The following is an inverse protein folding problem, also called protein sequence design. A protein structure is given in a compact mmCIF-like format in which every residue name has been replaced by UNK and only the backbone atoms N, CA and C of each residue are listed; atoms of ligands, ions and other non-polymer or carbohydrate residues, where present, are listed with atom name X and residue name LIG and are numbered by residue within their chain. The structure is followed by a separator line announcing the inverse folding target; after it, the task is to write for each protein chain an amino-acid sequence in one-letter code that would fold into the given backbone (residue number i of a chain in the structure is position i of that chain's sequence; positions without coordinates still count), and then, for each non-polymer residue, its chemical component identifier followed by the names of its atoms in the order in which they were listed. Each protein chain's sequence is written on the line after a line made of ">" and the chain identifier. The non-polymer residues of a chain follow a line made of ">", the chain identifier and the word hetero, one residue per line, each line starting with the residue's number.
data_IF_457412482426
#
_entry.id   IF_457412482426
#
_cell.length_a   1.000
_cell.length_b   1.000
_cell.length_c   1.000
_cell.angle_alpha   90.00
_cell.angle_beta   90.00
_cell.angle_gamma   90.00
#
_symmetry.space_group_name_H-M   'P 1'
#
loop_
_entity.id
_entity.type
_entity.pdbx_description
1 polymer ?
#
# COMPACT_ATOMS: atom_id res chain seq x y z
N UNK A 1 13.73 -5.19 15.22
CA UNK A 1 13.05 -3.82 15.73
C UNK A 1 12.30 -3.58 15.05
N UNK A 2 10.87 -2.89 15.09
CA UNK A 2 9.97 -2.07 14.07
C UNK A 2 9.56 -0.87 14.35
N UNK A 3 9.13 -0.15 13.27
CA UNK A 3 8.99 1.37 13.61
C UNK A 3 7.41 1.36 12.80
N UNK A 4 6.77 1.98 14.27
CA UNK A 4 5.29 2.44 13.54
C UNK A 4 5.66 3.82 12.76
N UNK A 5 4.75 3.84 11.34
CA UNK A 5 4.85 4.65 10.96
C UNK A 5 4.00 6.07 11.51
N UNK A 6 4.09 7.15 11.58
CA UNK A 6 3.39 8.39 11.57
C UNK A 6 2.05 8.27 10.88
N UNK A 7 1.17 9.16 11.26
CA UNK A 7 0.30 9.21 10.33
C UNK A 7 0.27 10.32 8.95
N UNK A 8 1.27 11.48 9.46
CA UNK A 8 1.42 11.97 8.07
C UNK A 8 2.03 11.23 7.24
N UNK A 9 3.54 10.60 7.64
CA UNK A 9 4.40 9.56 7.02
C UNK A 9 3.45 8.55 6.02
N UNK A 10 2.24 7.73 6.79
CA UNK A 10 1.02 7.10 6.08
C UNK A 10 0.23 7.66 5.06
N UNK A 11 0.01 8.97 5.40
CA UNK A 11 -0.47 9.85 4.22
C UNK A 11 -0.06 9.53 2.46
N UNK A 12 1.59 10.08 3.43
CA UNK A 12 2.51 10.23 1.99
C UNK A 12 2.83 8.74 1.18
N UNK A 13 2.17 7.78 2.25
CA UNK A 13 3.14 6.34 1.14
C UNK A 13 1.68 5.69 0.59
N UNK A 14 0.35 6.13 1.05
CA UNK A 14 -0.66 6.37 0.37
C UNK A 14 -0.75 6.86 -1.16
N UNK A 15 -0.61 8.00 -1.16
CA UNK A 15 -0.16 9.32 -2.37
C UNK A 15 0.89 8.51 -3.52
N UNK A 16 1.81 7.60 -3.00
CA UNK A 16 2.61 7.31 -3.38
C UNK A 16 2.57 5.27 -3.87
N UNK A 17 1.37 5.03 -3.58
CA UNK A 17 1.06 3.89 -3.26
C UNK A 17 0.52 3.44 -5.25
N UNK A 18 0.54 2.16 -5.14
CA UNK A 18 0.38 1.63 -6.81
C UNK A 18 -0.45 -0.14 -6.55
N UNK A 19 -1.35 -0.68 -6.95
CA UNK A 19 -2.01 -1.44 -7.07
C UNK A 19 -0.75 -2.38 -8.22
N UNK A 20 -0.96 -3.67 -7.35
CA UNK A 20 -0.25 -4.90 -7.91
C UNK A 20 -1.23 -6.30 -8.03
N UNK A 21 -0.95 -7.15 -8.75
CA UNK A 21 -1.93 -8.77 -8.77
C UNK A 21 -0.28 -9.60 -8.36
N UNK A 22 -1.17 -9.65 -7.00
CA UNK A 22 -0.20 -10.79 -6.32
C UNK A 22 -1.11 -11.73 -6.28
N UNK A 23 -0.67 -13.14 -6.59
CA UNK A 23 -1.17 -14.44 -6.40
C UNK A 23 -2.77 -14.17 -6.80
N UNK A 24 -3.30 -13.60 -7.93
CA UNK A 24 -4.68 -13.44 -8.25
C UNK A 24 -5.66 -12.49 -7.20
N UNK A 25 -5.05 -11.72 -6.87
CA UNK A 25 -5.98 -11.02 -5.89
C UNK A 25 -4.59 -9.99 -5.85
N UNK A 26 -5.70 -8.18 -6.20
CA UNK A 26 -5.50 -6.66 -7.06
C UNK A 26 -4.98 -6.33 -5.69
N UNK A 27 -3.94 -5.98 -5.19
CA UNK A 27 -3.32 -5.71 -3.79
C UNK A 27 -3.05 -4.26 -4.08
N UNK A 28 -3.25 -3.23 -3.03
CA UNK A 28 -2.60 -1.76 -3.02
C UNK A 28 -1.47 -1.78 -2.26
N UNK A 29 -0.64 -1.39 -2.55
CA UNK A 29 1.10 -1.32 -1.91
C UNK A 29 1.65 -0.34 -2.26
N UNK A 30 3.31 -0.11 -1.49
CA UNK A 30 4.24 0.77 -2.09
C UNK A 30 5.60 -0.47 -2.84
N UNK A 31 6.22 0.37 -3.90
CA UNK A 31 7.57 0.05 -4.21
C UNK A 31 8.70 0.15 -3.57
N UNK A 32 9.00 -0.46 -2.85
CA UNK A 32 10.57 0.73 -2.73
C UNK A 32 11.71 -0.95 -3.21
N UNK A 33 12.79 0.08 -3.14
CA UNK A 33 14.15 -0.97 -3.39
C UNK A 33 14.03 -1.68 -4.27
N UNK A 34 13.05 -1.93 -5.31
CA UNK A 34 12.69 -2.90 -6.32
C UNK A 34 11.93 -4.32 -6.17
N UNK A 35 11.18 -4.11 -4.42
CA UNK A 35 10.24 -5.01 -3.93
C UNK A 35 8.95 -4.22 -3.80
N UNK A 36 7.77 -5.13 -3.87
CA UNK A 36 6.02 -4.38 -3.54
C UNK A 36 6.22 -5.17 -2.47
N UNK A 37 5.72 -4.36 -1.18
CA UNK A 37 5.05 -4.15 -0.06
C UNK A 37 3.61 -3.77 0.14
N UNK A 38 3.26 -4.54 0.27
CA UNK A 38 1.39 -4.87 0.16
C UNK A 38 0.70 -4.45 1.64
N UNK A 39 -0.23 -3.28 1.13
CA UNK A 39 -0.91 -2.87 2.23
C UNK A 39 -2.24 -3.55 3.01
N UNK A 40 -3.28 -3.62 1.97
CA UNK A 40 -4.56 -3.66 1.72
C UNK A 40 -4.57 -4.27 0.38
N UNK A 41 -5.78 -5.28 0.12
CA UNK A 41 -6.77 -5.60 -1.35
C UNK A 41 -6.78 -3.88 -1.87
N UNK A 42 -6.54 -3.69 -3.07
CA UNK A 42 -7.57 -2.22 -3.86
C UNK A 42 -8.44 -2.64 -3.59
N UNK A 43 -9.83 -3.24 -3.24
CA UNK A 43 -10.98 -3.22 -3.43
C UNK A 43 -11.15 -2.30 -1.64
N UNK A 44 -10.50 -2.23 -0.68
CA UNK A 44 -10.81 -1.76 0.11
C UNK A 44 -10.92 -0.19 0.35
N UNK A 45 -10.42 0.42 -1.00
CA UNK A 45 -9.78 1.87 -0.80
C UNK A 45 -11.22 2.10 -1.92
N UNK A 46 -12.14 1.68 -2.63
CA UNK A 46 -13.41 1.98 -3.26
C UNK A 46 -13.84 2.13 -1.97
N UNK A 47 -14.54 2.00 -1.13
CA UNK A 47 -15.32 2.18 0.23
C UNK A 47 -14.72 3.74 0.50
N UNK A 48 -13.87 3.83 0.46
CA UNK A 48 -13.43 5.64 0.94
C UNK A 48 -13.55 6.45 -0.13
N UNK A 49 -13.79 6.52 -1.18
CA UNK A 49 -14.13 7.46 -2.85
C UNK A 49 -15.43 7.88 -2.39
#
# INVERSE_FOLDING_TARGET
>A
LWAKVTRALFYDLVELGEERDLCGERMFGVASAGEFFAMAPAASLRDFM
#
